data_IF_264305454733
#
_entry.id   IF_264305454733
#
_cell.length_a   1.000
_cell.length_b   1.000
_cell.length_c   1.000
_cell.angle_alpha   90.00
_cell.angle_beta   90.00
_cell.angle_gamma   90.00
#
_symmetry.space_group_name_H-M   'P 1'
#
loop_
_entity.id
_entity.type
_entity.pdbx_description
1 polymer ?
#
# COMPACT_ATOMS: atom_id res chain seq x y z
N UNK A 1 18.18 -5.82 22.68
CA UNK A 1 17.67 -6.59 21.89
C UNK A 1 18.88 -8.34 21.86
N UNK A 2 18.66 -9.10 22.20
CA UNK A 2 19.34 -10.59 21.92
C UNK A 2 19.58 -10.72 20.33
N UNK A 3 20.48 -11.39 19.97
CA UNK A 3 21.06 -11.26 18.26
C UNK A 3 19.73 -12.12 17.58
N UNK A 4 19.08 -12.86 18.62
CA UNK A 4 18.28 -14.26 17.93
C UNK A 4 16.60 -13.10 17.84
N UNK A 5 16.61 -12.07 18.94
CA UNK A 5 15.07 -11.59 18.75
C UNK A 5 15.25 -10.87 17.59
N UNK A 6 16.56 -10.08 16.85
CA UNK A 6 16.05 -9.34 15.95
C UNK A 6 16.12 -10.33 14.52
N UNK A 7 17.05 -11.60 14.50
CA UNK A 7 16.90 -12.62 13.37
C UNK A 7 15.24 -12.80 13.01
N UNK A 8 14.54 -12.83 14.49
CA UNK A 8 13.08 -13.21 14.63
C UNK A 8 12.30 -12.52 13.98
N UNK A 9 12.64 -11.09 14.21
CA UNK A 9 11.42 -9.79 14.22
C UNK A 9 11.77 -9.46 12.62
N UNK A 10 13.15 -9.82 12.09
CA UNK A 10 13.46 -9.63 10.79
C UNK A 10 12.48 -10.11 9.75
N UNK A 11 12.41 -11.51 10.23
CA UNK A 11 11.63 -12.71 9.08
C UNK A 11 10.64 -12.59 9.37
N UNK A 12 9.88 -12.18 10.53
CA UNK A 12 8.37 -11.49 10.83
C UNK A 12 7.98 -10.63 10.10
N UNK A 13 8.77 -9.68 9.86
CA UNK A 13 8.60 -8.37 8.79
C UNK A 13 8.53 -8.60 7.49
N UNK A 14 9.90 -9.46 6.94
CA UNK A 14 9.78 -10.36 5.58
C UNK A 14 8.22 -10.94 5.31
N UNK A 15 8.17 -12.19 6.56
CA UNK A 15 7.07 -12.77 5.81
C UNK A 15 5.69 -11.83 5.87
N UNK A 16 5.64 -10.73 6.78
CA UNK A 16 4.51 -9.69 6.47
C UNK A 16 4.53 -9.11 5.64
N UNK A 17 5.66 -8.23 4.97
CA UNK A 17 5.74 -7.79 3.21
C UNK A 17 5.54 -8.62 2.36
N UNK A 18 5.64 -9.64 2.75
CA UNK A 18 5.53 -10.65 1.09
C UNK A 18 3.75 -10.99 1.07
N UNK A 19 2.97 -11.66 2.50
CA UNK A 19 1.80 -11.36 2.63
C UNK A 19 0.66 -10.09 2.14
N UNK A 20 1.66 -9.15 2.48
CA UNK A 20 0.72 -7.70 2.11
C UNK A 20 0.81 -7.55 0.79
N UNK A 21 2.19 -7.79 -0.15
CA UNK A 21 2.20 -7.78 -1.41
C UNK A 21 1.61 -8.75 -2.25
N UNK A 22 1.21 -10.37 -1.53
CA UNK A 22 0.59 -10.69 -2.16
C UNK A 22 -0.76 -10.40 -2.36
N UNK A 23 -1.29 -10.15 -0.99
CA UNK A 23 -3.04 -9.49 -0.87
C UNK A 23 -3.52 -8.60 -2.02
N UNK A 24 -1.83 -7.58 -1.76
CA UNK A 24 -2.07 -6.37 -3.30
C UNK A 24 -2.67 -6.47 -4.28
N UNK A 25 -1.24 -7.54 -4.83
CA UNK A 25 -1.95 -8.27 -6.06
C UNK A 25 -3.15 -9.42 -6.49
N UNK A 26 -3.48 -10.11 -5.06
CA UNK A 26 -4.85 -10.59 -5.96
C UNK A 26 -6.01 -9.85 -5.23
N UNK A 27 -6.19 -8.45 -5.13
CA UNK A 27 -7.06 -7.70 -5.07
C UNK A 27 -7.95 -7.40 -6.36
N UNK A 28 -9.10 -7.42 -5.79
CA UNK A 28 -10.04 -7.33 -7.23
C UNK A 28 -11.14 -6.17 -6.22
N UNK A 29 -11.70 -5.50 -7.01
CA UNK A 29 -12.52 -4.49 -6.93
C UNK A 29 -13.87 -4.79 -6.26
N UNK A 30 -14.58 -5.77 -6.78
CA UNK A 30 -15.74 -6.86 -6.70
C UNK A 30 -15.69 -7.69 -5.44
N UNK A 31 -14.48 -7.44 -4.75
CA UNK A 31 -14.32 -8.37 -3.03
C UNK A 31 -14.56 -7.23 -2.06
N UNK A 32 -15.79 -6.93 -2.07
CA UNK A 32 -15.83 -6.44 -1.01
C UNK A 32 -16.41 -7.45 0.34
N UNK A 33 -15.04 -7.83 0.86
CA UNK A 33 -15.60 -8.77 2.07
C UNK A 33 -16.49 -8.18 3.02
N UNK A 34 -17.63 -8.41 3.40
CA UNK A 34 -18.68 -7.77 4.47
C UNK A 34 -18.16 -8.99 5.45
N UNK A 35 -16.87 -8.93 5.71
CA UNK A 35 -16.09 -9.42 6.94
C UNK A 35 -16.72 -9.92 7.76
N UNK A 36 -17.65 -8.74 8.46
CA UNK A 36 -18.38 -9.08 9.22
C UNK A 36 -19.53 -10.90 9.16
N UNK A 37 -20.07 -10.09 8.24
CA UNK A 37 -21.17 -11.53 7.92
C UNK A 37 -20.01 -12.99 7.76
N UNK A 38 -19.05 -12.81 6.77
CA UNK A 38 -17.94 -13.97 6.89
C UNK A 38 -17.18 -14.41 8.49
N UNK A 39 -17.25 -13.45 8.97
CA UNK A 39 -16.56 -14.14 10.72
C UNK A 39 -17.95 -14.34 11.58
N UNK A 40 -19.50 -14.65 11.13
CA UNK A 40 -20.48 -14.52 12.41
C UNK A 40 -21.03 -15.49 11.35
N UNK A 41 -21.26 -15.26 10.14
CA UNK A 41 -22.13 -16.57 9.23
C UNK A 41 -21.29 -18.00 8.94
N UNK A 42 -22.11 -18.99 10.00
CA UNK A 42 -21.83 -20.65 9.75
C UNK A 42 -21.86 -20.70 8.32
N UNK A 43 -22.40 -20.43 7.65
CA UNK A 43 -22.66 -20.77 6.25
C UNK A 43 -21.55 -20.70 4.91
N UNK A 44 -20.55 -21.78 5.15
CA UNK A 44 -19.55 -22.04 4.41
C UNK A 44 -19.94 -21.91 2.84
N UNK A 45 -20.25 -20.63 2.23
CA UNK A 45 -20.66 -20.37 0.68
C UNK A 45 -19.04 -19.94 0.45
N UNK A 46 -18.19 -21.31 0.47
CA UNK A 46 -17.11 -20.94 -0.80
C UNK A 46 -16.95 -20.40 -1.95
N UNK A 47 -16.91 -18.99 -1.98
CA UNK A 47 -16.71 -18.28 -3.19
C UNK A 47 -15.75 -18.28 -4.03
N UNK A 48 -16.14 -19.55 -4.49
CA UNK A 48 -14.58 -20.11 -5.56
C UNK A 48 -13.61 -18.34 -6.11
N UNK A 49 -13.99 -17.77 -5.54
CA UNK A 49 -13.18 -16.32 -6.19
C UNK A 49 -12.02 -15.47 -4.86
N UNK A 50 -12.04 -15.80 -3.82
CA UNK A 50 -11.76 -15.47 -2.80
C UNK A 50 -9.93 -15.36 -3.48
N UNK A 51 -9.04 -14.18 -2.96
CA UNK A 51 -7.53 -14.26 -3.26
C UNK A 51 -6.98 -15.29 -2.74
N UNK A 52 -6.03 -15.99 -3.20
CA UNK A 52 -4.63 -16.58 -2.54
C UNK A 52 -4.37 -16.23 -1.27
N UNK A 53 -4.82 -15.31 -0.59
CA UNK A 53 -4.32 -15.00 0.92
C UNK A 53 -5.73 -15.42 1.58
N UNK A 54 -6.53 -15.64 0.93
CA UNK A 54 -7.66 -15.76 1.84
C UNK A 54 -8.82 -14.51 2.31
N UNK A 55 -9.21 -14.43 3.32
CA UNK A 55 -10.05 -13.17 3.67
C UNK A 55 -9.27 -12.44 4.43
N UNK A 56 -8.39 -12.82 5.17
CA UNK A 56 -7.52 -12.09 5.98
C UNK A 56 -6.89 -11.01 4.66
N UNK A 57 -6.06 -11.69 3.71
CA UNK A 57 -5.59 -10.49 3.05
C UNK A 57 -6.67 -10.33 1.73
N UNK A 58 -7.84 -10.36 1.39
CA UNK A 58 -8.74 -9.73 1.04
C UNK A 58 -8.91 -8.46 1.58
N UNK A 59 -8.94 -8.82 3.22
CA UNK A 59 -9.29 -7.56 3.81
C UNK A 59 -8.23 -6.59 3.97
N UNK A 60 -6.96 -6.93 4.00
CA UNK A 60 -6.10 -5.96 3.93
C UNK A 60 -5.98 -4.97 2.70
N UNK A 61 -6.13 -6.12 1.94
CA UNK A 61 -5.84 -5.16 0.29
C UNK A 61 -6.92 -4.07 -0.03
N UNK A 62 -8.24 -4.38 0.61
CA UNK A 62 -9.17 -3.51 0.67
C UNK A 62 -8.91 -2.71 1.40
N UNK A 63 -8.57 -2.57 2.44
CA UNK A 63 -8.37 -1.89 3.61
C UNK A 63 -6.99 -0.48 2.66
N UNK A 64 -6.11 -1.05 2.62
CA UNK A 64 -4.85 -0.39 1.97
C UNK A 64 -4.96 0.08 0.59
N UNK A 65 -5.93 -0.65 -0.27
CA UNK A 65 -6.31 -0.27 -1.81
C UNK A 65 -7.53 1.52 -1.45
N UNK A 66 -8.72 0.56 -1.42
CA UNK A 66 -9.66 1.75 -0.93
C UNK A 66 -9.37 2.93 -0.06
N UNK A 67 -9.48 2.80 0.69
CA UNK A 67 -9.47 3.78 2.17
C UNK A 67 -7.79 4.14 2.68
N UNK A 68 -6.47 3.73 1.81
CA UNK A 68 -5.12 3.92 2.10
C UNK A 68 -5.01 4.79 0.64
N UNK A 69 -3.69 4.33 -0.31
CA UNK A 69 -3.00 4.86 -1.15
C UNK A 69 -3.36 4.44 -2.21
N UNK A 70 -4.57 3.37 -2.53
CA UNK A 70 -5.00 2.53 -3.47
C UNK A 70 -3.37 1.86 -3.92
N UNK A 71 -3.10 1.62 -5.44
CA UNK A 71 -2.20 1.11 -5.87
C UNK A 71 -0.74 1.50 -5.21
N UNK A 72 -0.78 2.79 -4.88
CA UNK A 72 -0.08 3.14 -4.05
C UNK A 72 1.01 2.20 -2.93
N UNK A 73 0.07 1.90 -1.90
CA UNK A 73 0.19 0.72 -0.93
C UNK A 73 1.38 -0.20 -1.26
N UNK A 74 1.61 -0.44 -2.65
CA UNK A 74 2.88 -0.94 -3.18
C UNK A 74 4.20 -0.81 -2.36
N UNK A 75 4.53 0.21 -2.07
CA UNK A 75 5.79 1.50 -1.87
C UNK A 75 5.69 1.23 -0.11
N UNK A 76 4.40 0.72 0.54
CA UNK A 76 4.73 0.13 2.06
C UNK A 76 4.95 -1.12 2.32
N UNK A 77 5.03 -2.39 1.46
CA UNK A 77 5.72 -3.57 0.95
C UNK A 77 6.95 -3.47 1.08
N UNK A 78 7.76 -2.49 -0.09
CA UNK A 78 8.78 -1.88 -0.01
C UNK A 78 9.59 -1.56 1.00
N UNK A 79 8.94 -0.60 2.11
CA UNK A 79 9.26 -0.14 3.08
C UNK A 79 9.68 -1.58 4.14
N UNK A 80 8.85 -1.93 4.13
CA UNK A 80 8.45 -3.09 5.01
C UNK A 80 9.76 -4.03 5.02
N UNK A 81 9.92 -4.67 3.62
CA UNK A 81 10.99 -5.34 3.34
C UNK A 81 12.41 -4.87 3.51
N UNK A 82 12.33 -2.90 3.05
CA UNK A 82 14.02 -2.60 3.47
C UNK A 82 14.20 -3.03 4.73
N UNK A 83 13.03 -2.54 6.06
CA UNK A 83 13.42 -2.28 7.36
C UNK A 83 13.89 -3.90 8.23
N UNK A 84 13.18 -4.90 7.38
CA UNK A 84 13.28 -6.36 7.64
C UNK A 84 14.90 -6.58 7.16
N UNK A 85 15.38 -5.80 6.07
CA UNK A 85 16.99 -6.86 5.57
C UNK A 85 17.51 -5.72 6.25
N UNK A 86 17.24 -4.42 6.74
CA UNK A 86 17.97 -3.64 7.67
C UNK A 86 18.94 -4.17 8.95
N UNK A 87 17.34 -4.88 9.85
CA UNK A 87 17.15 -5.61 10.98
C UNK A 87 17.84 -6.40 10.76
N UNK A 88 17.44 -7.46 9.40
CA UNK A 88 18.42 -8.64 9.52
C UNK A 88 20.02 -8.57 9.42
N UNK A 89 20.59 -8.10 8.30
CA UNK A 89 21.91 -7.08 8.52
C UNK A 89 22.34 -6.37 9.55
N UNK A 90 21.88 -6.48 10.73
CA UNK A 90 22.21 -5.37 11.99
C UNK A 90 22.44 -4.03 11.56
N UNK A 91 22.13 -3.17 10.41
CA UNK A 91 22.52 -2.12 10.25
C UNK A 91 21.66 -1.40 11.36
N UNK A 92 22.34 0.18 11.05
CA UNK A 92 21.58 0.69 11.83
C UNK A 92 20.41 1.72 11.69
N UNK A 93 19.52 1.06 11.61
CA UNK A 93 17.80 1.66 11.26
C UNK A 93 17.46 2.40 11.48
N UNK A 94 18.36 3.04 12.71
CA UNK A 94 17.85 4.98 13.58
C UNK A 94 18.42 5.60 12.00
N UNK A 95 19.22 5.14 11.29
CA UNK A 95 19.98 6.44 10.54
C UNK A 95 19.26 7.11 9.81
N UNK A 96 19.24 8.34 10.04
CA UNK A 96 18.43 9.31 9.25
C UNK A 96 18.27 9.23 7.62
N UNK A 97 19.61 8.57 7.13
CA UNK A 97 19.24 8.19 5.56
C UNK A 97 18.24 6.93 5.21
N UNK A 98 17.95 6.07 6.39
CA UNK A 98 17.03 4.76 5.75
C UNK A 98 15.13 5.39 6.50
N UNK A 99 15.52 6.58 7.08
CA UNK A 99 14.00 7.63 7.57
C UNK A 99 13.70 8.13 6.33
N UNK A 100 14.44 9.07 5.47
CA UNK A 100 14.79 9.85 4.43
C UNK A 100 14.09 8.70 3.31
N UNK A 101 14.78 8.02 3.07
CA UNK A 101 14.32 6.65 2.42
C UNK A 101 12.75 6.57 2.36
N UNK A 102 12.76 6.18 3.54
CA UNK A 102 11.45 5.55 3.43
C UNK A 102 10.27 6.56 3.63
N UNK A 103 10.13 7.55 4.30
CA UNK A 103 9.51 9.31 4.12
C UNK A 103 9.55 9.31 1.91
N UNK A 104 10.81 9.10 1.25
CA UNK A 104 10.15 9.62 -0.09
C UNK A 104 9.48 7.92 -0.45
N UNK A 105 9.77 7.11 -0.02
CA UNK A 105 8.97 5.73 -0.44
C UNK A 105 7.35 6.16 -0.40
N UNK A 106 7.21 6.36 0.74
CA UNK A 106 5.62 6.76 1.23
C UNK A 106 4.75 8.28 0.04
N UNK A 107 5.92 8.96 0.34
CA UNK A 107 5.91 10.22 -0.64
C UNK A 107 5.46 9.75 -2.18
N UNK A 108 6.10 8.79 -2.92
CA UNK A 108 6.01 8.22 -4.05
C UNK A 108 4.57 7.40 -4.25
N UNK A 109 4.31 6.62 -3.37
CA UNK A 109 3.17 5.62 -3.21
C UNK A 109 2.23 6.92 -3.18
N UNK A 110 1.92 8.23 -2.20
CA UNK A 110 0.65 8.97 -2.14
C UNK A 110 1.05 9.80 -3.82
N UNK A 111 2.13 9.90 -4.34
CA UNK A 111 2.02 10.74 -5.86
C UNK A 111 1.53 9.58 -6.62
N UNK A 112 1.93 8.30 -6.73
CA UNK A 112 1.06 7.46 -7.95
C UNK A 112 -0.24 6.91 -7.32
N UNK A 113 -0.53 7.41 -6.12
CA UNK A 113 -2.24 7.40 -5.92
C UNK A 113 -3.03 8.61 -6.82
N UNK A 114 -2.17 9.82 -6.36
CA UNK A 114 -3.12 10.89 -7.13
C UNK A 114 -2.59 10.77 -8.75
N UNK A 115 -1.53 10.31 -9.87
CA UNK A 115 -1.35 10.44 -10.76
C UNK A 115 -2.51 9.03 -11.31
N UNK A 116 -2.93 8.19 -10.19
CA UNK A 116 -3.95 7.09 -10.73
C UNK A 116 -5.10 7.78 -10.98
N UNK A 117 -5.63 8.53 -10.29
CA UNK A 117 -7.00 9.36 -9.58
C UNK A 117 -6.91 10.49 -10.98
N UNK A 118 -6.17 11.20 -11.05
CA UNK A 118 -6.19 12.16 -12.57
C UNK A 118 -6.19 11.43 -13.94
N UNK A 119 -5.51 10.25 -14.12
CA UNK A 119 -5.74 9.44 -15.00
C UNK A 119 -6.96 8.59 -15.42
N UNK A 120 -7.49 7.83 -14.51
CA UNK A 120 -8.61 6.75 -14.61
C UNK A 120 -9.71 7.56 -14.14
N UNK A 121 -9.51 8.51 -13.22
CA UNK A 121 -10.90 9.27 -12.49
C UNK A 121 -10.59 8.58 -11.11
N UNK A 122 -12.05 8.77 -10.49
CA UNK A 122 -12.28 8.09 -9.30
C UNK A 122 -12.57 6.48 -9.43
N UNK A 123 -11.90 6.03 -8.73
CA UNK A 123 -11.94 4.50 -8.86
C UNK A 123 -11.36 3.87 -7.46
N UNK A 124 -12.20 2.33 -6.62
CA UNK A 124 -11.80 2.26 -5.96
C UNK A 124 -9.90 1.88 -5.59
N UNK A 125 -9.33 1.97 -6.93
CA UNK A 125 -8.02 1.40 -7.33
C UNK A 125 -7.57 2.56 -6.98
N UNK A 126 -7.75 3.85 -6.94
CA UNK A 126 -6.89 5.19 -6.28
C UNK A 126 -6.80 5.45 -5.19
N UNK A 127 -7.67 4.84 -4.18
CA UNK A 127 -7.67 5.11 -2.79
C UNK A 127 -7.91 6.46 -2.21
N UNK A 128 -8.35 6.44 -0.85
CA UNK A 128 -9.21 7.73 -0.63
C UNK A 128 -7.84 8.92 -0.51
N UNK A 129 -7.07 8.38 -0.15
CA UNK A 129 -5.93 8.99 -0.19
C UNK A 129 -5.63 9.99 -1.49
N UNK A 130 -5.21 9.62 -2.52
CA UNK A 130 -5.42 9.98 -4.07
C UNK A 130 -6.49 10.62 -4.11
N UNK A 131 -7.63 10.77 -3.83
CA UNK A 131 -8.61 11.21 -4.55
C UNK A 131 -8.46 12.28 -3.74
N UNK A 132 -8.73 12.39 -2.53
CA UNK A 132 -8.87 13.77 -1.23
C UNK A 132 -7.54 15.18 -1.60
N UNK A 133 -6.04 14.11 -1.82
CA UNK A 133 -5.31 14.99 -2.38
C UNK A 133 -5.56 15.87 -4.13
N UNK A 134 -6.00 14.72 -5.27
CA UNK A 134 -6.19 14.94 -6.37
C UNK A 134 -7.41 16.12 -6.28
N UNK A 135 -8.38 16.31 -5.34
CA UNK A 135 -9.51 17.04 -5.12
C UNK A 135 -9.01 18.49 -4.61
N UNK A 136 -8.24 17.97 -3.95
CA UNK A 136 -7.56 19.42 -3.01
C UNK A 136 -6.55 20.30 -4.26
N UNK A 137 -5.90 19.17 -4.73
CA UNK A 137 -4.94 20.28 -6.14
C UNK A 137 -5.67 20.88 -7.09
N UNK A 138 -6.66 20.13 -7.60
CA UNK A 138 -7.71 20.63 -8.57
C UNK A 138 -8.34 21.87 -8.17
N UNK A 139 -8.72 21.94 -6.78
CA UNK A 139 -9.11 23.39 -6.55
C UNK A 139 -8.62 24.29 -6.01
N UNK A 140 -7.27 23.72 -5.88
CA UNK A 140 -5.95 24.87 -5.62
C UNK A 140 -5.42 25.71 -6.53
N UNK A 141 -5.06 24.84 -7.58
CA UNK A 141 -3.53 25.15 -8.99
C UNK A 141 -4.76 24.77 -10.14
N UNK A 142 -6.13 24.08 -10.20
CA UNK A 142 -7.06 24.06 -11.28
C UNK A 142 -6.52 23.75 -12.20
N UNK A 143 -6.37 24.32 -13.73
CA UNK A 143 -5.99 23.61 -14.90
C UNK A 143 -4.17 23.33 -15.07
N UNK A 144 -3.53 24.22 -13.71
CA UNK A 144 -2.25 23.79 -13.74
C UNK A 144 -1.67 21.71 -13.04
N UNK A 145 -2.97 21.66 -12.49
CA UNK A 145 -2.39 20.03 -12.35
C UNK A 145 -1.92 19.54 -13.47
N UNK A 146 -2.42 19.38 -14.58
CA UNK A 146 -2.70 19.15 -15.81
C UNK A 146 -1.34 18.83 -16.48
N UNK A 147 -0.43 19.73 -16.03
CA UNK A 147 0.63 20.10 -16.60
C UNK A 147 1.53 19.37 -15.31
N UNK A 148 1.81 20.18 -14.32
CA UNK A 148 2.52 19.82 -12.76
C UNK A 148 2.86 18.36 -12.67
N UNK A 149 1.14 17.60 -12.87
CA UNK A 149 1.28 16.19 -12.84
C UNK A 149 2.54 14.84 -13.55
N UNK A 150 2.54 15.27 -14.85
CA UNK A 150 3.40 14.33 -15.32
C UNK A 150 4.92 14.90 -15.27
N UNK A 151 5.31 16.21 -15.19
CA UNK A 151 6.75 16.76 -15.28
C UNK A 151 6.93 16.66 -13.71
N UNK A 152 6.37 16.09 -12.64
CA UNK A 152 7.18 15.73 -11.39
C UNK A 152 6.88 14.43 -11.46
N UNK A 153 6.26 12.98 -12.91
CA UNK A 153 6.55 11.78 -12.86
C UNK A 153 8.08 11.36 -13.06
N UNK A 154 8.26 12.68 -14.08
CA UNK A 154 9.31 12.55 -15.06
C UNK A 154 10.75 12.83 -14.48
N UNK A 155 10.55 13.80 -12.73
CA UNK A 155 11.65 14.06 -11.97
C UNK A 155 11.98 13.37 -11.03
N UNK A 156 10.95 11.73 -10.74
CA UNK A 156 10.98 11.55 -9.73
C UNK A 156 11.34 9.99 -9.98
N UNK A 157 11.15 9.60 -11.12
CA UNK A 157 11.86 8.55 -12.30
C UNK A 157 13.25 8.68 -12.12
#
# INVERSE_FOLDING_TARGET
MTKKNNEILAILLASLSIFIFLSLIGFKSYYEPNIINYLFSSDSIYNENLPFTGILGASISSILIKYFLGYGSFFICSILFMYSYLIFTRKNYSDKKYLFLSLYQLGSGLWVSIFLTWYFGVSDETGLFGYLFHTFLNESIRNFIYILLPITFFILI
#
